data_IF_963396296788
#
_entry.id   IF_963396296788
#
_cell.length_a   1.000
_cell.length_b   1.000
_cell.length_c   1.000
_cell.angle_alpha   90.00
_cell.angle_beta   90.00
_cell.angle_gamma   90.00
#
_symmetry.space_group_name_H-M   'P 1'
#
loop_
_entity.id
_entity.type
_entity.pdbx_description
1 polymer ?
#
# COMPACT_ATOMS: atom_id res chain seq x y z
N UNK A 1 3.88 -11.46 23.05
CA UNK A 1 3.76 -10.59 22.16
C UNK A 1 5.14 -10.63 20.63
N UNK A 2 4.76 -10.26 19.81
CA UNK A 2 5.91 -10.95 19.01
C UNK A 2 6.49 -9.52 18.80
N UNK A 3 7.90 -9.34 18.63
CA UNK A 3 9.01 -8.21 18.81
C UNK A 3 8.60 -7.54 17.60
N UNK A 4 8.96 -8.11 15.84
CA UNK A 4 8.81 -7.70 14.85
C UNK A 4 7.43 -6.90 14.39
N UNK A 5 6.21 -7.37 15.17
CA UNK A 5 4.80 -7.01 14.98
C UNK A 5 4.50 -5.72 16.01
N UNK A 6 5.16 -5.19 16.69
CA UNK A 6 5.20 -4.00 17.35
C UNK A 6 6.43 -3.59 16.74
N UNK A 7 7.34 -3.53 16.59
CA UNK A 7 8.23 -3.11 15.40
C UNK A 7 6.98 -2.30 13.96
N UNK A 8 6.74 -3.55 13.48
CA UNK A 8 5.54 -3.11 12.38
C UNK A 8 4.53 -2.01 13.18
N UNK A 9 3.81 -2.48 13.86
CA UNK A 9 2.58 -1.74 14.73
C UNK A 9 3.48 0.03 15.20
N UNK A 10 4.20 0.01 15.63
CA UNK A 10 5.35 1.53 15.64
C UNK A 10 5.03 2.13 14.32
N UNK A 11 6.26 2.04 13.50
CA UNK A 11 6.33 1.92 11.95
C UNK A 11 4.91 2.72 11.76
N UNK A 12 3.92 1.70 11.34
CA UNK A 12 2.56 2.14 10.94
C UNK A 12 2.01 3.56 11.77
N UNK A 13 2.45 3.48 12.85
CA UNK A 13 1.27 4.69 13.65
C UNK A 13 2.71 6.05 13.03
N UNK A 14 4.03 5.85 12.89
CA UNK A 14 4.97 6.83 12.69
C UNK A 14 4.31 7.49 10.89
N UNK A 15 4.31 7.04 10.14
CA UNK A 15 3.54 6.72 8.89
C UNK A 15 2.54 8.19 9.37
N UNK A 16 1.39 8.28 10.50
CA UNK A 16 0.90 9.21 9.96
C UNK A 16 1.33 10.70 10.87
N UNK A 17 2.78 10.63 10.76
CA UNK A 17 3.34 12.38 11.13
C UNK A 17 3.51 13.48 10.59
N UNK A 18 3.45 14.00 11.82
CA UNK A 18 2.93 15.68 10.47
C UNK A 18 3.82 15.83 9.67
N UNK A 19 5.15 15.65 10.05
CA UNK A 19 6.79 16.46 9.24
C UNK A 19 6.58 15.20 8.11
N UNK A 20 6.53 15.36 6.95
CA UNK A 20 6.93 14.77 5.15
C UNK A 20 8.56 13.75 5.63
N UNK A 21 9.13 14.53 5.83
CA UNK A 21 10.76 13.81 6.01
C UNK A 21 10.41 12.73 6.85
N UNK A 22 9.93 12.95 7.99
CA UNK A 22 10.28 11.95 9.16
C UNK A 22 8.89 10.79 8.64
N UNK A 23 8.13 10.23 7.95
CA UNK A 23 7.32 9.90 7.26
C UNK A 23 7.89 9.14 5.98
N UNK A 24 8.52 10.25 5.12
CA UNK A 24 9.27 9.08 4.58
C UNK A 24 10.13 8.30 5.06
N UNK A 25 11.01 8.84 6.17
CA UNK A 25 12.11 7.64 6.29
C UNK A 25 10.92 6.10 7.14
N UNK A 26 9.71 6.39 7.67
CA UNK A 26 8.82 5.64 7.79
C UNK A 26 8.78 4.93 6.75
N UNK A 27 8.33 4.83 5.83
CA UNK A 27 8.11 4.12 4.25
C UNK A 27 9.05 3.38 4.30
N UNK A 28 10.44 3.82 4.32
CA UNK A 28 11.78 2.78 3.88
C UNK A 28 11.62 1.41 5.30
N UNK A 29 11.39 1.99 6.39
CA UNK A 29 11.25 1.28 7.31
C UNK A 29 10.24 0.22 7.65
N UNK A 30 8.69 0.84 7.23
CA UNK A 30 8.04 -0.24 6.56
C UNK A 30 7.72 -1.00 5.71
N UNK A 31 8.37 -0.89 4.33
CA UNK A 31 8.70 -1.77 3.25
C UNK A 31 9.67 -2.59 3.71
N UNK A 32 10.85 -2.38 4.85
CA UNK A 32 11.31 -3.82 5.53
C UNK A 32 10.84 -4.54 6.61
N UNK A 33 10.15 -4.22 6.91
CA UNK A 33 9.28 -4.53 7.82
C UNK A 33 8.06 -5.79 7.43
N UNK A 34 7.07 -4.84 6.12
CA UNK A 34 6.48 -6.04 5.51
C UNK A 34 6.75 -6.93 4.44
N UNK A 35 7.93 -6.77 4.48
CA UNK A 35 8.66 -8.21 3.89
C UNK A 35 9.09 -9.26 4.22
N UNK A 36 9.49 -9.08 5.68
CA UNK A 36 10.47 -9.67 6.66
C UNK A 36 9.12 -10.90 6.74
N UNK A 37 9.88 -12.36 6.56
CA UNK A 37 8.92 -13.89 6.27
C UNK A 37 8.04 -13.79 7.74
N UNK A 38 8.64 -13.61 8.87
CA UNK A 38 8.05 -13.97 10.11
C UNK A 38 7.06 -12.48 10.17
N UNK A 39 7.36 -11.30 9.95
CA UNK A 39 6.19 -10.64 9.70
C UNK A 39 4.84 -11.38 8.76
N UNK A 40 5.44 -11.05 7.49
CA UNK A 40 4.24 -12.05 6.72
C UNK A 40 3.59 -13.12 7.35
N UNK A 41 4.03 -14.06 7.85
CA UNK A 41 3.88 -14.95 8.41
C UNK A 41 2.22 -15.07 9.43
N UNK A 42 2.68 -13.79 10.65
CA UNK A 42 2.49 -13.40 11.81
C UNK A 42 0.93 -12.80 11.02
N UNK A 43 1.01 -11.82 10.04
CA UNK A 43 0.24 -10.98 9.55
C UNK A 43 -0.71 -12.29 9.00
N UNK A 44 -0.59 -13.32 8.00
CA UNK A 44 -1.86 -14.20 7.32
C UNK A 44 -2.23 -15.03 8.84
N UNK A 45 -1.62 -15.06 9.35
CA UNK A 45 -2.21 -16.37 10.60
C UNK A 45 -3.16 -14.78 11.05
N UNK A 46 -2.75 -13.86 11.48
CA UNK A 46 -4.21 -13.30 12.06
C UNK A 46 -4.96 -12.37 11.61
N UNK A 47 -4.89 -12.31 10.54
CA UNK A 47 -6.24 -12.12 8.93
C UNK A 47 -7.50 -13.64 8.97
N UNK A 48 -6.76 -14.34 9.29
CA UNK A 48 -7.39 -16.06 8.83
C UNK A 48 -8.37 -15.84 10.15
N UNK A 49 -7.68 -15.45 11.33
CA UNK A 49 -8.26 -15.16 12.62
C UNK A 49 -9.96 -14.75 12.73
N UNK A 50 -10.67 -14.86 13.42
CA UNK A 50 -11.96 -14.11 13.54
C UNK A 50 -12.09 -13.38 15.14
N UNK A 51 -11.19 -13.51 15.38
CA UNK A 51 -10.61 -12.54 16.74
C UNK A 51 -9.79 -11.32 16.08
N UNK A 52 -10.03 -10.06 15.53
CA UNK A 52 -8.95 -8.58 15.69
C UNK A 52 -8.59 -8.61 16.69
N UNK A 53 -7.95 -9.10 17.16
CA UNK A 53 -7.25 -9.06 18.83
C UNK A 53 -5.58 -8.47 18.15
N UNK A 54 -5.10 -8.51 17.56
CA UNK A 54 -3.41 -8.83 16.95
C UNK A 54 -3.99 -8.02 15.58
N UNK A 55 -2.19 -7.18 15.21
CA UNK A 55 -1.97 -6.32 14.25
C UNK A 55 -1.98 -7.65 12.69
N UNK A 56 -2.82 -6.99 12.12
CA UNK A 56 -3.52 -7.64 10.69
C UNK A 56 -3.46 -7.39 9.53
N UNK A 57 -3.32 -7.71 8.37
CA UNK A 57 -3.44 -7.09 7.17
C UNK A 57 -4.21 -5.79 6.90
N UNK A 58 -5.12 -6.30 7.21
CA UNK A 58 -6.69 -4.91 7.44
C UNK A 58 -5.60 -3.69 8.01
N UNK A 59 -5.74 -3.88 9.07
CA UNK A 59 -5.06 -3.11 10.45
C UNK A 59 -3.59 -2.28 9.39
N UNK A 60 -2.89 -3.07 8.89
CA UNK A 60 -2.05 -2.18 8.44
C UNK A 60 -2.16 -1.40 7.20
N UNK A 61 -3.60 -2.30 6.17
CA UNK A 61 -3.62 -1.41 5.34
C UNK A 61 -4.52 -0.03 5.52
N UNK A 62 -4.82 -0.04 6.91
CA UNK A 62 -6.16 1.20 7.52
C UNK A 62 -4.97 2.11 8.01
N UNK A 63 -3.60 2.02 8.37
CA UNK A 63 -2.68 2.92 8.30
C UNK A 63 -2.24 3.32 7.26
N UNK A 64 -1.84 2.42 5.63
CA UNK A 64 -1.28 2.25 4.40
C UNK A 64 -2.19 3.71 3.57
N UNK A 65 -3.78 3.24 4.10
CA UNK A 65 -4.79 4.31 3.39
C UNK A 65 -4.53 6.15 3.87
N UNK A 66 -4.57 5.52 5.23
CA UNK A 66 -4.20 7.21 5.80
C UNK A 66 -3.36 7.70 5.80
N UNK A 67 -1.86 6.81 5.53
CA UNK A 67 -0.71 7.50 4.67
C UNK A 67 -0.88 8.50 3.43
N UNK A 68 -1.69 7.65 2.87
CA UNK A 68 -2.23 8.02 1.38
C UNK A 68 -2.55 9.18 0.80
N UNK A 69 -3.85 9.17 2.12
CA UNK A 69 -5.08 10.60 2.34
C UNK A 69 -4.02 11.36 2.67
N UNK A 70 -3.24 11.68 4.00
CA UNK A 70 -2.25 12.62 4.22
C UNK A 70 -1.23 12.87 3.07
N UNK A 71 -0.95 12.57 2.31
CA UNK A 71 -0.13 12.77 0.96
C UNK A 71 -0.74 13.29 0.11
N UNK A 72 -1.55 13.10 0.13
CA UNK A 72 -2.24 13.22 -1.46
C UNK A 72 -3.18 14.83 -1.07
N UNK A 73 -3.63 14.85 -0.09
CA UNK A 73 -3.80 16.18 0.58
C UNK A 73 -2.73 17.08 0.86
N UNK A 74 -1.79 16.62 1.14
CA UNK A 74 -0.55 17.84 1.09
C UNK A 74 -0.62 18.11 -0.77
N UNK A 75 -0.65 17.74 -1.68
CA UNK A 75 -0.26 17.91 -2.97
C UNK A 75 -1.51 18.70 -3.33
N UNK A 76 -2.82 18.52 -2.78
CA UNK A 76 -3.91 19.27 -3.07
C UNK A 76 -3.95 20.28 -3.22
N UNK A 77 -3.63 20.42 -1.73
CA UNK A 77 -3.37 22.32 -0.95
C UNK A 77 -2.39 22.90 -1.66
N UNK A 78 -1.63 22.66 -2.89
CA UNK A 78 -0.52 23.16 -3.52
C UNK A 78 -1.31 23.63 -4.82
N UNK A 79 -0.94 24.74 -5.10
CA UNK A 79 -1.57 25.91 -6.52
C UNK A 79 -0.96 24.66 -7.59
N UNK A 80 -2.34 25.15 -8.39
CA UNK A 80 -1.79 24.33 -9.92
C UNK A 80 -0.79 25.09 -10.46
N UNK A 81 -0.53 26.09 -10.46
CA UNK A 81 0.08 27.06 -11.31
C UNK A 81 1.32 27.23 -10.54
N UNK A 82 2.25 26.28 -10.62
CA UNK A 82 3.79 26.02 -10.19
C UNK A 82 4.94 25.73 -11.25
N UNK A 83 5.99 26.07 -10.69
CA UNK A 83 7.56 25.67 -11.32
C UNK A 83 6.46 24.35 -11.86
N UNK A 84 7.44 24.20 -12.97
CA UNK A 84 8.02 23.06 -13.95
C UNK A 84 8.83 21.93 -12.91
N UNK A 85 9.38 22.28 -12.25
CA UNK A 85 10.06 21.52 -11.12
C UNK A 85 9.10 21.26 -10.35
N UNK A 86 8.87 21.64 -9.92
CA UNK A 86 7.89 22.01 -8.71
C UNK A 86 6.40 21.01 -9.13
N UNK A 87 6.07 20.80 -10.59
CA UNK A 87 5.07 19.67 -10.87
C UNK A 87 5.47 18.42 -10.88
N UNK A 88 7.18 18.70 -11.74
CA UNK A 88 7.93 17.26 -11.43
C UNK A 88 7.69 16.43 -9.85
N UNK A 89 8.83 17.32 -8.93
CA UNK A 89 8.46 16.93 -7.93
C UNK A 89 7.08 16.26 -7.36
N UNK A 90 5.72 17.09 -7.79
CA UNK A 90 4.68 16.11 -7.39
C UNK A 90 4.04 15.00 -8.07
N UNK A 91 4.99 14.69 -9.57
CA UNK A 91 4.34 13.79 -10.17
C UNK A 91 5.82 12.37 -9.68
N UNK A 92 6.66 13.04 -9.29
CA UNK A 92 7.07 11.72 -8.34
C UNK A 92 6.84 11.17 -7.22
N UNK A 93 6.56 11.64 -6.62
CA UNK A 93 5.52 11.93 -5.41
C UNK A 93 4.59 11.14 -5.43
N UNK A 94 3.88 11.42 -6.48
CA UNK A 94 2.65 10.28 -6.74
C UNK A 94 2.85 8.80 -7.30
N UNK A 95 4.30 9.09 -8.08
CA UNK A 95 4.71 8.01 -8.38
C UNK A 95 5.42 6.46 -7.40
N UNK A 96 6.06 7.01 -6.46
CA UNK A 96 6.22 6.97 -5.05
C UNK A 96 5.44 6.34 -4.45
N UNK A 97 4.02 6.92 -3.90
CA UNK A 97 2.79 6.60 -3.47
C UNK A 97 2.13 4.81 -4.19
N UNK A 98 2.32 5.38 -5.49
CA UNK A 98 2.08 3.96 -6.28
C UNK A 98 2.35 2.58 -6.56
N UNK A 99 4.10 2.78 -5.95
CA UNK A 99 4.91 2.21 -6.44
C UNK A 99 4.61 1.64 -4.91
N UNK A 100 4.26 2.06 -3.57
CA UNK A 100 4.45 1.52 -2.30
C UNK A 100 3.27 0.96 -2.24
N UNK A 101 2.02 1.17 -2.67
CA UNK A 101 0.87 0.07 -2.70
C UNK A 101 1.21 -1.15 -3.39
N UNK A 102 1.65 -0.75 -4.55
CA UNK A 102 2.02 -2.28 -5.56
C UNK A 102 3.09 -2.98 -4.52
N UNK A 103 3.66 -2.52 -4.02
CA UNK A 103 4.76 -3.15 -3.15
C UNK A 103 4.09 -3.94 -1.88
N UNK A 104 2.88 -2.95 -1.18
CA UNK A 104 2.22 -3.85 0.03
C UNK A 104 1.61 -4.71 -0.51
N UNK A 105 0.52 -4.35 -1.99
CA UNK A 105 0.34 -5.93 -2.38
C UNK A 105 0.78 -6.87 -2.46
N UNK A 106 2.16 -6.62 -3.44
CA UNK A 106 2.94 -8.09 -3.34
C UNK A 106 3.35 -8.25 -2.41
N UNK A 107 3.76 -8.02 -1.25
CA UNK A 107 3.87 -8.64 0.46
C UNK A 107 2.45 -9.15 0.30
N UNK A 108 1.44 -9.06 0.23
CA UNK A 108 0.04 -9.47 0.84
C UNK A 108 -0.24 -10.44 0.06
N UNK A 109 0.41 -10.42 -0.98
CA UNK A 109 -0.50 -11.26 -2.13
C UNK A 109 -0.31 -12.60 -2.26
N UNK A 110 -0.35 -12.76 -1.16
CA UNK A 110 -0.08 -14.63 -0.70
C UNK A 110 -1.94 -14.73 -0.33
N UNK A 111 -2.53 -13.89 -0.05
CA UNK A 111 -4.34 -13.93 0.26
C UNK A 111 -4.74 -13.06 -0.35
N UNK A 112 -4.28 -11.89 -1.30
CA UNK A 112 -5.01 -10.51 -0.47
C UNK A 112 -6.48 -10.11 -1.52
N UNK A 113 -6.89 -11.04 -2.80
CA UNK A 113 -7.74 -10.72 -3.58
C UNK A 113 -9.12 -10.23 -2.94
N UNK A 114 -9.47 -10.87 -1.78
CA UNK A 114 -10.51 -10.47 -1.09
C UNK A 114 -10.53 -9.27 -0.23
N UNK A 115 -9.43 -7.99 0.17
CA UNK A 115 -8.95 -7.24 1.12
C UNK A 115 -9.63 -6.10 -0.10
N UNK A 116 -8.97 -6.23 -1.60
CA UNK A 116 -9.14 -5.64 -2.92
C UNK A 116 -10.70 -5.19 -2.87
N UNK A 117 -11.28 -6.17 -3.22
CA UNK A 117 -12.64 -5.96 -3.16
C UNK A 117 -13.66 -5.31 -2.72
N UNK A 118 -12.81 -5.29 -0.96
CA UNK A 118 -13.68 -4.31 -0.05
C UNK A 118 -13.79 -2.98 0.11
N UNK A 119 -12.01 -2.59 -0.42
CA UNK A 119 -11.65 -1.35 -0.09
C UNK A 119 -11.79 -0.44 -1.15
N UNK A 120 -11.81 -0.80 -2.50
CA UNK A 120 -11.85 -0.18 -3.84
C UNK A 120 -12.56 0.11 -4.46
N UNK A 121 -14.22 -0.66 -3.52
CA UNK A 121 -15.44 -0.32 -4.11
C UNK A 121 -16.31 0.49 -3.24
N UNK A 122 -15.71 1.39 -2.37
CA UNK A 122 -16.46 2.37 -1.51
C UNK A 122 -16.36 3.84 -2.17
N UNK A 123 -17.18 4.58 -2.77
CA UNK A 123 -17.43 5.85 -3.96
C UNK A 123 -16.23 6.90 -3.21
N UNK A 124 -15.50 7.56 -3.66
CA UNK A 124 -15.50 9.02 -3.84
C UNK A 124 -14.45 9.45 -5.06
N UNK A 125 -15.03 10.43 -6.10
CA UNK A 125 -14.43 11.11 -6.51
C UNK A 125 -13.62 10.23 -8.05
N UNK A 126 -14.38 10.85 -9.31
CA UNK A 126 -14.73 9.79 -10.44
C UNK A 126 -12.69 9.99 -11.43
N UNK A 127 -11.89 10.62 -11.00
CA UNK A 127 -10.32 10.56 -11.75
C UNK A 127 -9.70 9.64 -10.72
N UNK A 128 -9.54 8.99 -9.65
CA UNK A 128 -9.09 8.13 -9.31
C UNK A 128 -9.63 6.49 -9.80
N UNK A 129 -10.66 6.73 -10.08
CA UNK A 129 -11.40 5.52 -10.23
C UNK A 129 -11.05 4.84 -11.48
N UNK A 130 -10.22 6.19 -12.75
CA UNK A 130 -9.61 5.93 -14.15
C UNK A 130 -8.32 5.63 -13.79
N UNK A 131 -7.50 6.24 -13.17
CA UNK A 131 -6.43 5.65 -12.92
C UNK A 131 -6.21 4.34 -11.77
N UNK A 132 -7.06 4.17 -11.12
CA UNK A 132 -6.59 2.88 -10.46
C UNK A 132 -7.30 2.20 -11.49
N UNK A 133 -8.25 1.60 -11.95
CA UNK A 133 -9.41 0.92 -12.83
C UNK A 133 -8.01 0.52 -14.17
N UNK A 134 -6.97 1.55 -14.52
CA UNK A 134 -5.88 1.18 -15.12
C UNK A 134 -4.52 0.67 -14.59
N UNK A 135 -4.66 0.92 -13.62
CA UNK A 135 -3.51 -0.03 -12.73
C UNK A 135 -3.80 -1.19 -12.14
N UNK A 136 -5.36 -1.89 -12.11
CA UNK A 136 -5.90 -3.11 -11.62
C UNK A 136 -5.83 -3.90 -13.26
N UNK A 137 -6.42 -2.93 -14.50
CA UNK A 137 -5.67 -3.46 -15.39
C UNK A 137 -4.73 -4.43 -16.12
N UNK A 138 -3.52 -2.96 -15.72
CA UNK A 138 -2.54 -3.18 -16.18
C UNK A 138 -1.85 -4.48 -15.08
N UNK A 139 -1.59 -4.59 -14.06
CA UNK A 139 -1.34 -5.63 -13.10
C UNK A 139 -2.45 -6.72 -13.40
N UNK A 140 -3.63 -6.81 -13.43
CA UNK A 140 -3.95 -7.92 -13.50
C UNK A 140 -3.65 -8.78 -15.64
N UNK A 141 -3.26 -7.63 -16.36
CA UNK A 141 -2.85 -8.25 -17.55
C UNK A 141 -1.55 -8.75 -17.55
N UNK A 142 -0.85 -8.07 -16.86
CA UNK A 142 0.99 -8.33 -16.55
C UNK A 142 0.47 -9.70 -16.12
N UNK A 143 -0.22 -9.99 -15.23
CA UNK A 143 -0.29 -11.21 -14.27
C UNK A 143 -1.04 -12.04 -14.76
N UNK A 144 -1.86 -12.04 -15.96
CA UNK A 144 -2.59 -13.22 -16.59
C UNK A 144 -1.36 -13.44 -17.75
N UNK A 145 -0.47 -13.00 -18.12
CA UNK A 145 0.30 -13.17 -18.93
C UNK A 145 1.93 -13.69 -18.19
N UNK A 146 2.08 -14.16 -17.00
CA UNK A 146 2.68 -14.70 -16.14
C UNK A 146 2.35 -16.37 -15.72
N UNK A 147 1.07 -16.45 -15.93
CA UNK A 147 0.26 -17.54 -15.76
C UNK A 147 0.41 -18.80 -16.93
N UNK A 148 0.11 -18.15 -17.76
CA UNK A 148 0.05 -19.37 -19.29
C UNK A 148 1.34 -19.84 -19.83
N UNK A 149 2.88 -19.37 -19.19
CA UNK A 149 4.01 -20.40 -19.57
C UNK A 149 3.80 -21.09 -18.17
N UNK A 150 3.83 -21.45 -16.73
CA UNK A 150 4.09 -22.55 -16.18
C UNK A 150 2.88 -22.98 -15.59
N UNK A 151 1.67 -24.04 -16.69
CA UNK A 151 1.26 -25.40 -17.05
C UNK A 151 1.45 -25.88 -18.49
N UNK A 152 3.04 -26.88 -18.25
CA UNK A 152 2.86 -27.83 -19.48
C UNK A 152 4.31 -28.60 -18.69
N UNK A 153 4.16 -29.93 -18.54
CA UNK A 153 5.10 -30.76 -18.25
C UNK A 153 4.53 -30.82 -16.50
N UNK A 154 4.48 -31.52 -16.02
CA UNK A 154 3.60 -33.04 -15.95
C UNK A 154 2.45 -33.49 -15.35
#
# INVERSE_FOLDING_TARGET
MSLVLNDLLICCRQLEHDRATERKKEVEKFKRLIRDPETIKHLDRHSDSKQGKYLNWDAVFRFLQKYIQKETECLRIAKPNVSASTQASRQKKMQEISSLVKYFIKCANRKLFSVYFRLYLKPSQDVHRVLVARIIHAVTKGCCSQTDGLNSKF
#
